data_IF_021107955494
#
_entry.id   IF_021107955494
#
_cell.length_a   1.000
_cell.length_b   1.000
_cell.length_c   1.000
_cell.angle_alpha   90.00
_cell.angle_beta   90.00
_cell.angle_gamma   90.00
#
_symmetry.space_group_name_H-M   'P 1'
#
loop_
_entity.id
_entity.type
_entity.pdbx_description
1 polymer ?
#
# COMPACT_ATOMS: atom_id res chain seq x y z
N UNK A 1 -38.69 -5.65 4.08
CA UNK A 1 -38.32 -6.43 2.91
C UNK A 1 -36.76 -5.78 2.92
N UNK A 2 -36.01 -6.64 2.92
CA UNK A 2 -34.54 -6.37 2.49
C UNK A 2 -34.64 -6.44 0.75
N UNK A 3 -34.34 -5.36 0.09
CA UNK A 3 -34.13 -4.65 -0.90
C UNK A 3 -32.86 -5.67 -1.49
N UNK A 4 -32.85 -6.99 -1.99
CA UNK A 4 -31.99 -7.94 -2.23
C UNK A 4 -30.81 -7.58 -3.27
N UNK A 5 -31.32 -5.76 -3.76
CA UNK A 5 -30.15 -4.95 -4.58
C UNK A 5 -29.52 -4.16 -3.85
N UNK A 6 -29.70 -3.83 -2.17
CA UNK A 6 -28.89 -2.90 -1.79
C UNK A 6 -28.31 -3.25 -0.94
N UNK A 7 -27.33 -2.71 -0.60
CA UNK A 7 -26.03 -2.79 0.46
C UNK A 7 -25.61 -1.68 1.36
N UNK A 8 -25.56 -0.99 2.48
CA UNK A 8 -25.10 -0.51 3.01
C UNK A 8 -24.19 -0.68 4.16
N UNK A 9 -23.80 -1.95 4.38
CA UNK A 9 -23.00 -2.07 5.43
C UNK A 9 -21.85 -3.35 4.69
N UNK A 10 -20.42 -3.10 4.93
CA UNK A 10 -19.59 -4.17 4.36
C UNK A 10 -18.46 -3.69 4.96
N UNK A 11 -17.80 -5.29 5.57
CA UNK A 11 -17.19 -5.95 6.46
C UNK A 11 -16.07 -6.47 5.48
N UNK A 12 -14.73 -5.75 5.38
CA UNK A 12 -13.37 -6.34 4.68
C UNK A 12 -12.15 -6.78 5.05
N UNK A 13 -11.54 -7.11 4.75
CA UNK A 13 -10.20 -7.53 5.25
C UNK A 13 -9.38 -7.19 3.75
N UNK A 14 -8.26 -5.88 4.48
CA UNK A 14 -7.49 -5.33 3.57
C UNK A 14 -6.37 -5.24 3.75
N UNK A 15 -5.55 -5.80 3.02
CA UNK A 15 -4.43 -6.12 3.08
C UNK A 15 -3.33 -5.04 2.30
N UNK A 16 -2.70 -4.29 2.73
CA UNK A 16 -1.59 -3.96 1.57
C UNK A 16 -0.35 -4.33 1.29
N UNK A 17 0.06 -3.57 0.26
CA UNK A 17 1.35 -4.39 0.00
C UNK A 17 2.47 -3.94 1.44
N UNK A 18 3.59 -5.28 1.21
CA UNK A 18 4.86 -5.34 1.67
C UNK A 18 5.73 -4.32 1.07
N UNK A 19 6.69 -3.91 1.43
CA UNK A 19 7.22 -2.73 0.70
C UNK A 19 9.11 -3.57 0.04
N UNK A 20 9.40 -3.88 -0.80
CA UNK A 20 10.65 -3.53 -1.14
C UNK A 20 11.53 -4.40 -0.74
N UNK A 21 12.72 -4.90 -0.46
CA UNK A 21 13.88 -5.32 0.38
C UNK A 21 14.66 -4.05 -0.41
N UNK A 22 16.10 -3.23 0.18
CA UNK A 22 16.80 -2.50 -0.42
C UNK A 22 17.77 -3.77 -0.98
N UNK A 23 18.62 -3.59 -1.89
CA UNK A 23 19.43 -4.53 -2.10
C UNK A 23 21.05 -3.89 -1.59
N UNK A 24 21.81 -4.85 -1.51
CA UNK A 24 23.57 -5.03 -0.95
C UNK A 24 24.12 -5.10 -1.89
N UNK A 25 23.85 -5.01 -3.28
CA UNK A 25 24.73 -5.35 -4.67
C UNK A 25 26.12 -4.36 -4.20
N UNK A 26 26.98 -5.01 -4.90
CA UNK A 26 28.11 -4.06 -5.25
C UNK A 26 28.32 -4.21 -6.90
N UNK A 27 29.27 -2.81 -7.10
CA UNK A 27 29.90 -2.83 -8.50
C UNK A 27 30.46 -3.71 -9.05
N UNK A 28 30.26 -4.12 -9.75
CA UNK A 28 31.17 -5.31 -10.17
C UNK A 28 31.52 -4.90 -12.24
N UNK A 29 32.52 -4.97 -12.58
CA UNK A 29 33.46 -4.67 -13.85
C UNK A 29 34.78 -5.27 -14.18
N UNK A 30 35.27 -5.56 -15.42
CA UNK A 30 36.28 -5.85 -15.22
C UNK A 30 37.83 -5.13 -14.82
N UNK A 31 37.85 -4.35 -15.17
CA UNK A 31 38.80 -2.87 -14.68
C UNK A 31 39.06 -2.43 -13.36
N UNK A 32 38.04 -2.84 -12.98
CA UNK A 32 37.63 -2.21 -11.18
C UNK A 32 38.12 -3.63 -10.25
N UNK A 33 38.89 -3.42 -9.58
CA UNK A 33 39.15 -4.55 -8.37
C UNK A 33 38.53 -4.57 -7.06
N UNK A 34 37.99 -3.59 -6.57
CA UNK A 34 36.66 -2.99 -5.56
C UNK A 34 36.06 -2.20 -5.83
N UNK A 35 34.69 -2.25 -6.28
CA UNK A 35 33.31 -1.31 -6.65
C UNK A 35 33.14 -0.90 -5.70
N UNK A 36 32.61 -0.31 -5.32
CA UNK A 36 31.95 0.81 -4.13
C UNK A 36 30.46 0.39 -3.94
N UNK A 37 29.25 0.73 -3.37
CA UNK A 37 28.10 0.15 -3.41
C UNK A 37 27.42 0.89 -4.18
N UNK A 38 26.47 -0.14 -4.79
CA UNK A 38 25.40 0.22 -5.66
C UNK A 38 24.15 -0.44 -5.83
N UNK A 39 24.09 -0.86 -4.50
CA UNK A 39 22.66 -1.09 -4.23
C UNK A 39 21.38 -0.52 -4.16
N UNK A 40 20.26 -0.25 -5.14
CA UNK A 40 19.20 0.48 -5.06
C UNK A 40 18.61 0.13 -3.68
N UNK A 41 17.14 1.06 -4.00
CA UNK A 41 16.15 1.06 -3.24
C UNK A 41 15.05 -0.02 -3.52
N UNK A 42 14.48 -0.94 -2.21
CA UNK A 42 13.12 -1.45 -2.72
C UNK A 42 11.98 0.16 -2.86
N UNK A 43 11.19 -0.63 -3.52
CA UNK A 43 10.13 -0.35 -4.14
C UNK A 43 8.83 0.22 -3.11
N UNK A 44 7.80 1.18 -2.56
CA UNK A 44 6.98 0.97 -1.50
C UNK A 44 5.61 -0.02 -2.16
N UNK A 45 4.91 -0.30 -0.87
CA UNK A 45 4.04 -1.54 -1.19
C UNK A 45 2.93 -0.70 -1.24
N UNK A 46 2.27 -1.41 -2.17
CA UNK A 46 1.15 -0.89 -2.89
C UNK A 46 -0.29 -0.29 -1.46
N UNK A 47 -0.82 1.20 -1.31
CA UNK A 47 -1.84 0.82 -0.86
C UNK A 47 -3.32 0.65 -1.07
N UNK A 48 -3.81 0.44 -0.14
CA UNK A 48 -6.09 0.18 -0.61
C UNK A 48 -6.34 1.45 0.06
N UNK A 49 -7.17 2.18 -1.56
CA UNK A 49 -7.69 3.44 -1.46
C UNK A 49 -8.95 3.24 -1.65
N UNK A 50 -9.43 4.18 -0.81
CA UNK A 50 -11.24 4.22 -1.22
C UNK A 50 -11.12 5.48 -2.06
N UNK A 51 -12.19 5.52 -3.02
CA UNK A 51 -11.99 6.50 -4.04
C UNK A 51 -13.76 7.05 -4.36
N UNK A 52 -14.39 8.11 -3.59
CA UNK A 52 -16.14 8.52 -4.11
C UNK A 52 -16.00 8.76 -5.54
N UNK A 53 -17.39 8.16 -5.33
CA UNK A 53 -17.87 8.30 -6.76
C UNK A 53 -19.72 8.37 -6.65
N UNK A 54 -20.07 9.43 -7.27
CA UNK A 54 -21.38 9.73 -7.16
C UNK A 54 -22.17 9.03 -7.80
N UNK A 55 -22.07 8.17 -9.21
CA UNK A 55 -22.54 7.75 -9.56
C UNK A 55 -23.08 6.07 -9.00
N UNK A 56 -22.31 6.04 -7.96
CA UNK A 56 -22.87 4.61 -6.58
C UNK A 56 -23.38 5.00 -5.92
N UNK A 57 -24.54 4.22 -5.22
CA UNK A 57 -25.48 4.52 -4.81
C UNK A 57 -25.83 3.37 -3.26
N UNK A 58 -24.92 2.34 -3.80
CA UNK A 58 -24.54 0.97 -2.70
C UNK A 58 -23.43 0.20 -2.60
N UNK A 59 -23.18 -0.34 -1.44
CA UNK A 59 -21.76 -0.89 -1.60
C UNK A 59 -22.04 -2.64 -1.92
N UNK A 60 -22.97 -2.68 -2.87
CA UNK A 60 -23.36 -4.09 -3.08
C UNK A 60 -22.10 -5.17 -3.88
N UNK A 61 -21.59 -4.14 -4.56
CA UNK A 61 -20.34 -4.49 -5.82
C UNK A 61 -19.38 -5.35 -4.36
N UNK A 62 -19.05 -4.86 -3.41
CA UNK A 62 -18.12 -4.56 -2.72
C UNK A 62 -18.35 -6.28 -1.37
N UNK A 63 -19.73 -6.60 -1.42
CA UNK A 63 -20.30 -7.66 -0.64
C UNK A 63 -19.64 -8.74 -0.72
N UNK A 64 -19.29 -8.99 -1.97
CA UNK A 64 -18.56 -10.52 -2.24
C UNK A 64 -17.60 -10.44 -2.38
N UNK A 65 -16.87 -9.37 -2.32
CA UNK A 65 -15.30 -9.34 -2.78
C UNK A 65 -14.46 -8.88 -1.05
N UNK A 66 -14.98 -9.91 -0.45
CA UNK A 66 -14.37 -10.17 1.10
C UNK A 66 -12.84 -9.33 1.33
N UNK A 67 -11.64 -9.74 0.56
CA UNK A 67 -10.65 -9.54 0.58
C UNK A 67 -10.21 -8.88 -0.69
N UNK A 68 -9.09 -7.60 -0.03
CA UNK A 68 -8.51 -6.83 -1.01
C UNK A 68 -7.32 -6.29 -0.66
N UNK A 69 -6.75 -6.60 -1.68
CA UNK A 69 -4.80 -7.49 -1.50
C UNK A 69 -4.13 -5.88 -2.65
N UNK A 70 -3.53 -5.23 -1.88
CA UNK A 70 -2.82 -4.68 -2.79
C UNK A 70 -1.60 -5.04 -3.45
N UNK A 71 -0.86 -4.73 -4.38
CA UNK A 71 0.73 -5.19 -4.43
C UNK A 71 1.59 -5.44 -3.70
N UNK A 72 2.42 -5.80 -3.65
CA UNK A 72 3.86 -6.03 -2.89
C UNK A 72 4.75 -4.61 -4.01
N UNK A 73 5.75 -4.18 -3.24
CA UNK A 73 6.89 -3.49 -3.80
C UNK A 73 7.70 -4.18 -4.10
N UNK A 74 8.82 -4.21 -5.21
CA UNK A 74 9.80 -5.01 -5.88
C UNK A 74 10.71 -4.64 -5.45
N UNK A 75 11.58 -5.43 -4.80
CA UNK A 75 13.54 -5.17 -4.41
C UNK A 75 14.38 -4.40 -4.88
N UNK A 76 14.34 -3.64 -4.55
CA UNK A 76 16.30 -3.13 -5.31
C UNK A 76 17.13 -4.23 -5.81
N UNK A 77 17.99 -3.46 -7.10
CA UNK A 77 18.60 -4.09 -7.46
C UNK A 77 19.97 -3.38 -7.76
N UNK A 78 21.18 -4.15 -8.39
CA UNK A 78 22.33 -3.29 -8.49
C UNK A 78 22.02 -2.10 -9.72
N UNK A 79 23.75 -1.89 -9.96
CA UNK A 79 23.24 -0.35 -10.95
C UNK A 79 22.98 0.81 -9.77
N UNK A 80 22.29 0.93 -8.80
CA UNK A 80 21.19 1.58 -8.27
C UNK A 80 20.13 1.73 -8.78
N UNK A 81 19.53 0.46 -9.07
CA UNK A 81 18.30 0.58 -10.06
C UNK A 81 17.47 0.17 -8.75
N UNK A 82 16.10 1.14 -8.00
CA UNK A 82 15.56 0.87 -7.55
C UNK A 82 14.09 0.05 -7.90
N UNK A 83 13.65 -0.44 -7.23
CA UNK A 83 12.32 -1.49 -7.47
C UNK A 83 11.29 -0.23 -7.43
N UNK A 84 10.25 -0.92 -8.32
CA UNK A 84 8.97 -0.39 -8.56
C UNK A 84 8.23 -0.60 -7.34
N UNK A 85 7.29 -0.09 -7.14
CA UNK A 85 6.03 0.38 -6.25
C UNK A 85 5.00 -0.42 -6.43
N UNK A 86 3.98 -1.04 -5.40
CA UNK A 86 3.39 -2.14 -5.47
C UNK A 86 2.30 -1.38 -6.09
N UNK A 87 1.51 -2.42 -7.36
CA UNK A 87 0.02 -1.42 -7.52
C UNK A 87 -0.95 -1.40 -6.69
N UNK A 88 -1.18 0.13 -6.54
CA UNK A 88 -2.37 0.64 -5.94
C UNK A 88 -3.79 -0.18 -6.37
N UNK A 89 -4.52 -0.66 -5.14
CA UNK A 89 -6.23 -0.83 -4.97
C UNK A 89 -7.06 0.00 -4.61
N UNK A 90 -7.63 0.38 -5.66
CA UNK A 90 -8.74 1.05 -5.62
C UNK A 90 -10.15 0.73 -5.23
N UNK A 91 -10.92 1.22 -4.21
CA UNK A 91 -11.88 0.50 -4.14
C UNK A 91 -13.00 1.94 -4.03
N UNK A 92 -14.12 1.99 -5.58
CA UNK A 92 -14.95 2.86 -5.60
C UNK A 92 -16.18 2.94 -4.27
N UNK A 93 -16.87 4.02 -4.13
CA UNK A 93 -17.57 4.01 -3.22
C UNK A 93 -18.39 4.80 -3.13
N UNK A 94 -20.01 5.09 -2.89
CA UNK A 94 -20.90 5.97 -2.55
C UNK A 94 -20.24 6.82 -1.59
N UNK A 95 -20.61 8.30 -1.89
CA UNK A 95 -20.65 9.37 -1.46
C UNK A 95 -21.38 9.34 0.00
N UNK A 96 -21.09 9.78 1.07
CA UNK A 96 -21.45 9.67 2.21
C UNK A 96 -21.08 8.13 3.12
N UNK A 97 -19.87 7.50 2.42
CA UNK A 97 -19.34 6.64 2.79
C UNK A 97 -19.03 6.78 3.97
N UNK A 98 -19.01 6.10 5.36
CA UNK A 98 -18.22 6.28 6.76
C UNK A 98 -17.32 5.06 6.87
N UNK A 99 -16.22 5.01 7.13
CA UNK A 99 -15.12 4.21 7.41
C UNK A 99 -14.84 3.75 8.84
N UNK A 100 -14.75 2.66 9.34
CA UNK A 100 -14.64 1.83 10.84
C UNK A 100 -13.65 1.01 11.10
N UNK A 101 -12.86 1.11 11.77
CA UNK A 101 -12.26 0.42 11.96
C UNK A 101 -13.57 -0.82 12.58
N UNK A 102 -13.22 -1.81 11.98
CA UNK A 102 -13.68 -3.29 12.95
C UNK A 102 -13.34 -4.11 14.13
N UNK A 103 -12.42 -3.65 14.95
CA UNK A 103 -12.20 -3.78 16.21
C UNK A 103 -12.55 -3.27 17.50
N UNK A 104 -12.07 -1.83 17.42
CA UNK A 104 -12.06 -0.55 18.14
C UNK A 104 -13.92 -0.02 17.68
N UNK A 105 -14.38 -0.35 16.65
CA UNK A 105 -15.49 0.22 16.21
C UNK A 105 -15.59 2.30 16.14
N UNK A 106 -14.23 2.83 16.02
CA UNK A 106 -14.04 4.14 15.91
C UNK A 106 -13.84 4.66 14.30
N UNK A 107 -14.54 5.68 14.27
CA UNK A 107 -14.78 6.40 12.21
C UNK A 107 -13.11 6.58 12.67
N UNK A 108 -12.86 6.16 11.16
CA UNK A 108 -11.54 6.66 11.07
C UNK A 108 -11.53 7.74 9.59
N UNK A 109 -12.83 7.85 8.72
CA UNK A 109 -12.88 8.68 7.73
C UNK A 109 -14.08 8.55 7.50
N UNK A 110 -14.52 10.00 6.35
CA UNK A 110 -15.66 9.45 5.77
C UNK A 110 -15.59 10.11 4.05
N UNK A 111 -15.85 9.85 3.17
CA UNK A 111 -16.15 9.92 1.80
C UNK A 111 -16.84 11.23 1.54
N UNK A 112 -16.69 12.29 1.52
CA UNK A 112 -17.79 13.53 1.17
C UNK A 112 -18.52 14.10 -0.05
N UNK A 113 -17.00 13.54 -0.99
CA UNK A 113 -16.82 14.54 -2.53
C UNK A 113 -16.71 13.59 -3.25
N UNK A 114 -16.62 13.61 -4.79
CA UNK A 114 -17.01 12.67 -6.11
C UNK A 114 -15.42 13.15 -6.14
N UNK A 115 -14.50 11.73 -5.90
CA UNK A 115 -13.18 11.53 -6.73
C UNK A 115 -12.20 11.76 -5.16
N UNK A 116 -12.52 12.08 -4.72
CA UNK A 116 -11.94 12.00 -3.09
C UNK A 116 -11.11 10.86 -2.98
N UNK A 117 -9.64 10.71 -2.69
CA UNK A 117 -8.98 9.27 -2.64
C UNK A 117 -8.98 9.79 -0.82
N UNK A 118 -8.67 8.13 -0.41
CA UNK A 118 -8.33 8.15 1.46
C UNK A 118 -7.98 7.38 1.24
N UNK A 119 -6.78 6.86 1.83
CA UNK A 119 -5.52 5.35 1.97
C UNK A 119 -6.38 4.86 3.34
N UNK A 120 -6.60 3.76 3.27
CA UNK A 120 -7.48 2.94 4.12
C UNK A 120 -6.30 2.34 4.57
N UNK A 121 -5.70 1.75 4.07
CA UNK A 121 -4.08 1.02 4.79
C UNK A 121 -3.34 1.27 3.74
N UNK A 122 -2.08 1.99 4.52
CA UNK A 122 -0.76 2.56 3.92
C UNK A 122 -0.21 0.95 3.35
N UNK A 123 0.31 1.29 2.54
CA UNK A 123 1.49 -0.04 1.68
C UNK A 123 2.94 0.19 3.13
N UNK A 124 3.51 -0.91 2.82
CA UNK A 124 4.71 -0.67 3.95
C UNK A 124 6.11 -0.16 3.07
N UNK A 125 6.80 0.16 3.81
CA UNK A 125 7.67 2.00 2.84
C UNK A 125 8.66 0.37 2.45
N UNK A 126 9.59 0.88 1.07
CA UNK A 126 10.62 0.22 0.40
C UNK A 126 12.08 0.32 1.55
N UNK A 127 12.35 -0.35 1.82
CA UNK A 127 14.19 -0.81 2.07
C UNK A 127 15.32 0.36 1.29
N UNK A 128 16.22 0.40 2.45
CA UNK A 128 16.86 1.56 1.80
C UNK A 128 18.08 0.23 0.94
N UNK A 129 18.74 0.27 0.10
CA UNK A 129 19.78 -0.17 -0.34
C UNK A 129 21.07 0.07 0.32
N UNK A 130 22.73 -0.55 -0.14
CA UNK A 130 23.36 -0.32 0.79
C UNK A 130 23.81 1.18 0.45
N UNK A 131 23.83 1.85 -1.25
CA UNK A 131 24.34 3.21 -1.36
C UNK A 131 24.08 3.93 -0.28
N UNK A 132 23.09 4.18 0.27
CA UNK A 132 22.49 5.34 1.04
C UNK A 132 23.14 5.05 2.68
N UNK A 133 24.06 4.01 3.22
CA UNK A 133 24.59 3.98 3.73
C UNK A 133 25.99 4.46 4.04
N UNK A 134 26.74 4.19 3.04
CA UNK A 134 28.17 5.03 2.59
C UNK A 134 28.62 6.40 3.83
N UNK A 135 29.73 6.44 3.80
CA UNK A 135 30.28 7.06 4.72
C UNK A 135 31.58 7.75 4.42
N UNK A 136 32.44 8.42 4.54
CA UNK A 136 33.66 8.38 5.03
C UNK A 136 34.26 7.33 5.59
N UNK A 137 34.00 6.46 6.58
CA UNK A 137 34.52 5.24 7.69
C UNK A 137 33.44 4.47 7.39
N UNK A 138 32.42 4.43 6.33
CA UNK A 138 31.98 3.05 6.08
C UNK A 138 31.72 2.98 4.40
N UNK A 139 32.90 3.16 4.14
CA UNK A 139 33.28 3.20 2.39
C UNK A 139 32.27 2.05 1.31
N UNK A 140 32.12 1.08 2.00
CA UNK A 140 31.58 -0.39 1.56
C UNK A 140 30.65 -0.92 2.32
N UNK A 141 29.24 -0.41 2.54
CA UNK A 141 28.25 -0.95 3.30
C UNK A 141 27.76 -2.84 2.79
N UNK A 142 27.76 -4.01 3.75
CA UNK A 142 27.43 -4.96 3.12
C UNK A 142 26.01 -4.85 3.87
N UNK A 143 25.43 -3.92 4.31
CA UNK A 143 23.96 -3.64 4.98
C UNK A 143 22.80 -3.37 4.22
N UNK A 144 21.43 -3.90 3.68
CA UNK A 144 20.30 -3.18 3.26
C UNK A 144 19.57 -3.06 4.29
N UNK A 145 18.64 -2.36 4.47
CA UNK A 145 16.99 -2.22 4.95
C UNK A 145 16.47 -2.75 4.69
N UNK A 146 15.80 -3.94 5.17
CA UNK A 146 14.38 -4.62 4.81
C UNK A 146 13.28 -3.49 4.43
N UNK A 147 12.53 -4.02 3.54
CA UNK A 147 11.07 -3.25 3.35
C UNK A 147 10.26 -3.60 4.62
N UNK A 148 9.33 -2.74 4.55
CA UNK A 148 8.52 -2.73 5.84
C UNK A 148 7.65 -3.62 5.53
N UNK A 149 6.70 -4.32 6.42
CA UNK A 149 5.97 -5.43 6.20
C UNK A 149 4.35 -4.34 5.96
N UNK A 150 3.68 -5.14 5.40
CA UNK A 150 2.57 -4.23 4.58
C UNK A 150 1.68 -5.01 5.98
N UNK A 151 0.31 -4.21 5.88
CA UNK A 151 -0.49 -4.14 7.17
C UNK A 151 -1.94 -4.68 6.75
N UNK A 152 -2.41 -6.20 7.78
CA UNK A 152 -3.61 -6.43 7.60
C UNK A 152 -4.59 -6.20 8.55
N UNK A 153 -5.70 -5.40 8.25
CA UNK A 153 -6.51 -4.80 8.92
C UNK A 153 -7.91 -4.90 8.67
N UNK A 154 -9.30 -5.43 9.25
CA UNK A 154 -10.72 -5.56 9.34
C UNK A 154 -11.45 -3.94 9.30
N UNK A 155 -11.75 -3.55 8.02
CA UNK A 155 -12.56 -2.46 7.90
C UNK A 155 -14.02 -2.13 7.64
N UNK A 156 -14.53 -2.00 8.21
CA UNK A 156 -16.39 -1.64 7.90
C UNK A 156 -16.73 -0.22 7.32
N UNK A 157 -17.37 -0.59 5.82
CA UNK A 157 -18.15 0.21 5.04
C UNK A 157 -18.77 0.73 5.62
N UNK A 158 -19.72 1.83 6.03
CA UNK A 158 -21.09 2.16 5.95
C UNK A 158 -21.67 3.21 5.73
N UNK A 159 -22.49 2.99 4.64
CA UNK A 159 -23.32 4.36 3.96
C UNK A 159 -24.18 4.97 4.62
N UNK A 160 -24.03 6.57 4.67
CA UNK A 160 -24.95 7.07 5.65
C UNK A 160 -26.18 7.17 4.63
N UNK A 161 -27.27 6.64 5.11
CA UNK A 161 -28.46 6.87 4.71
C UNK A 161 -28.98 8.59 4.77
N UNK A 162 -29.39 9.06 4.20
CA UNK A 162 -29.88 10.43 4.46
C UNK A 162 -31.77 9.91 4.06
N UNK A 163 -32.48 9.84 5.50
CA UNK A 163 -34.05 9.73 5.98
C UNK A 163 -34.58 11.00 5.32
#
# INVERSE_FOLDING_TARGET
MSNQNFVDYVKLCCRSGKGGAGSTHMHRDRTTAKGGPDGGDGGRGGHVILRGNAQMWTLLHLKYRKHVLAGHGDPGSGNRRHGADGRDEYLDVPIGTVIRDAETQEIVGEIDQDGQEWIMVPGGRGGLGNDHFKSPTNQTPRYAQPGEDGQELWRILELKLLA
#
